data_IF_990932703608
#
_entry.id   IF_990932703608
#
_cell.length_a   1.000
_cell.length_b   1.000
_cell.length_c   1.000
_cell.angle_alpha   90.00
_cell.angle_beta   90.00
_cell.angle_gamma   90.00
#
_symmetry.space_group_name_H-M   'P 1'
#
loop_
_entity.id
_entity.type
_entity.pdbx_description
1 polymer ?
#
# COMPACT_ATOMS: atom_id res chain seq x y z
N UNK A 1 8.03 25.74 -2.93
CA UNK A 1 9.46 24.79 -3.34
C UNK A 1 8.86 23.37 -3.80
N UNK A 2 9.04 22.57 -4.85
CA UNK A 2 8.73 21.10 -4.95
C UNK A 2 9.82 20.32 -4.39
N UNK A 3 9.11 19.31 -3.62
CA UNK A 3 10.72 18.37 -2.99
C UNK A 3 9.53 16.82 -4.15
N UNK A 4 10.86 15.85 -4.50
CA UNK A 4 10.23 14.52 -4.30
C UNK A 4 11.07 13.68 -3.55
N UNK A 5 10.80 12.77 -3.22
CA UNK A 5 10.90 11.73 -1.87
C UNK A 5 10.85 10.31 -3.11
N UNK A 6 11.73 9.25 -2.90
CA UNK A 6 11.45 8.47 -3.59
C UNK A 6 11.60 6.84 -2.64
N UNK A 7 10.53 6.41 -2.49
CA UNK A 7 10.15 5.35 -1.60
C UNK A 7 10.43 3.77 -2.25
N UNK A 8 10.38 3.67 -3.59
CA UNK A 8 10.43 2.61 -4.15
C UNK A 8 11.28 3.25 -5.72
N UNK A 9 12.02 1.84 -6.29
CA UNK A 9 12.41 2.13 -7.65
C UNK A 9 13.76 2.37 -7.54
N UNK A 10 14.41 2.82 -6.99
CA UNK A 10 15.63 3.46 -6.37
C UNK A 10 16.14 2.15 -5.80
N UNK A 11 17.35 1.81 -6.89
CA UNK A 11 17.92 0.59 -6.33
C UNK A 11 17.69 -0.70 -7.29
N UNK A 12 16.53 -0.76 -7.46
CA UNK A 12 15.65 -1.81 -8.19
C UNK A 12 15.18 -1.88 -9.44
N UNK A 13 14.61 -2.89 -9.92
CA UNK A 13 13.93 -2.75 -11.05
C UNK A 13 12.40 -3.15 -10.29
N UNK A 14 11.61 -2.12 -10.89
CA UNK A 14 10.24 -2.18 -10.47
C UNK A 14 9.89 -1.56 -9.27
N UNK A 15 8.54 -1.25 -8.64
CA UNK A 15 8.12 -0.94 -7.03
C UNK A 15 8.06 0.31 -6.81
N UNK A 16 7.88 0.95 -8.11
CA UNK A 16 8.23 2.41 -8.18
C UNK A 16 6.96 2.74 -7.21
N UNK A 17 7.19 3.70 -6.54
CA UNK A 17 6.62 4.43 -5.68
C UNK A 17 7.50 5.64 -5.36
N UNK A 18 7.07 7.70 -6.43
CA UNK A 18 7.81 8.54 -5.76
C UNK A 18 6.19 9.63 -5.59
N UNK A 19 6.95 9.89 -4.17
CA UNK A 19 6.11 10.85 -3.94
C UNK A 19 6.60 12.66 -3.97
N UNK A 20 5.59 12.77 -4.66
CA UNK A 20 6.04 14.79 -5.46
C UNK A 20 5.20 15.55 -4.41
N UNK A 21 6.02 16.83 -3.81
CA UNK A 21 4.76 17.51 -2.74
C UNK A 21 5.42 18.96 -3.42
N UNK A 22 4.54 19.76 -3.95
CA UNK A 22 4.11 21.20 -3.78
C UNK A 22 3.52 22.04 -3.40
N UNK A 23 3.39 23.28 -3.04
CA UNK A 23 2.34 23.76 -2.08
C UNK A 23 1.20 23.15 -1.70
N UNK A 24 2.23 22.53 -0.23
CA UNK A 24 0.56 21.47 0.35
C UNK A 24 -0.10 20.79 -0.12
N UNK A 25 0.07 20.55 -1.85
CA UNK A 25 -0.04 19.20 -2.22
C UNK A 25 0.97 18.02 -2.63
N UNK A 26 0.26 16.70 -2.39
CA UNK A 26 0.74 15.96 -2.59
C UNK A 26 0.26 14.71 -3.53
N UNK A 27 1.55 14.07 -4.10
CA UNK A 27 0.69 13.23 -5.44
C UNK A 27 1.98 11.95 -5.09
N UNK A 28 1.66 10.65 -5.29
CA UNK A 28 2.54 9.32 -5.91
C UNK A 28 2.77 9.14 -7.44
N UNK A 29 3.31 9.15 -8.22
CA UNK A 29 3.69 8.63 -9.29
C UNK A 29 3.85 7.29 -8.60
N UNK A 30 2.80 6.75 -9.96
CA UNK A 30 3.08 5.22 -9.58
C UNK A 30 2.92 4.69 -7.93
N UNK A 31 2.46 3.46 -7.96
CA UNK A 31 2.53 2.43 -7.16
C UNK A 31 2.35 1.18 -6.55
N UNK A 32 3.59 0.28 -7.63
CA UNK A 32 3.78 -0.76 -7.31
C UNK A 32 4.44 -1.83 -7.04
N UNK A 33 4.39 -3.14 -7.20
CA UNK A 33 5.15 -4.15 -6.77
C UNK A 33 6.43 -3.95 -6.60
N UNK A 34 7.00 -3.98 -5.51
CA UNK A 34 8.67 -4.54 -6.17
C UNK A 34 9.17 -5.81 -6.29
N UNK A 35 9.31 -6.19 -7.04
CA UNK A 35 9.92 -7.86 -7.07
C UNK A 35 11.16 -7.95 -6.64
N UNK A 36 12.11 -7.34 -6.69
CA UNK A 36 13.18 -7.75 -5.45
C UNK A 36 13.03 -8.12 -4.17
N UNK A 37 11.99 -6.84 -3.43
CA UNK A 37 11.92 -6.93 -2.05
C UNK A 37 10.53 -8.44 -2.02
N UNK A 38 10.15 -8.77 -3.27
CA UNK A 38 9.03 -10.11 -2.73
C UNK A 38 9.77 -11.37 -3.08
N UNK A 39 10.93 -11.41 -4.07
CA UNK A 39 11.81 -12.49 -4.03
C UNK A 39 12.46 -12.61 -3.19
N UNK A 40 13.08 -11.72 -2.21
CA UNK A 40 13.78 -11.91 -1.35
C UNK A 40 13.47 -12.81 -0.07
N UNK A 41 12.08 -11.79 0.05
CA UNK A 41 11.13 -12.81 1.43
C UNK A 41 10.30 -13.88 0.73
N UNK A 42 9.53 -13.92 -0.36
CA UNK A 42 8.49 -14.50 -0.76
C UNK A 42 8.60 -15.80 -1.42
N UNK A 43 9.96 -15.86 -1.80
CA UNK A 43 10.44 -17.11 -2.64
C UNK A 43 9.65 -18.55 -2.21
N UNK A 44 9.17 -19.59 -3.36
CA UNK A 44 9.40 -21.05 -3.36
C UNK A 44 8.14 -21.41 -2.44
N UNK A 45 8.57 -21.01 -0.74
CA UNK A 45 8.14 -21.76 0.37
C UNK A 45 7.04 -20.69 1.42
N UNK A 46 7.49 -19.67 0.69
CA UNK A 46 7.00 -18.92 1.68
C UNK A 46 5.51 -17.81 0.33
N UNK A 47 4.17 -17.72 0.64
CA UNK A 47 3.41 -17.26 -0.01
C UNK A 47 3.26 -15.96 0.89
N UNK A 48 2.67 -14.55 0.23
CA UNK A 48 2.06 -13.91 0.88
C UNK A 48 0.88 -14.03 1.62
N UNK A 49 1.00 -14.37 2.38
CA UNK A 49 -0.77 -14.36 3.25
C UNK A 49 -2.02 -12.97 2.83
N UNK A 50 -3.26 -13.97 2.02
CA UNK A 50 -4.31 -13.00 1.89
C UNK A 50 -5.42 -12.43 3.06
N UNK A 51 -5.03 -13.22 4.08
CA UNK A 51 -5.67 -11.87 4.79
C UNK A 51 -3.96 -11.38 5.62
N UNK A 52 -3.86 -10.36 6.23
CA UNK A 52 -3.04 -9.26 6.55
C UNK A 52 -1.82 -8.99 6.04
N UNK A 53 -1.79 -9.21 4.55
CA UNK A 53 -0.90 -9.02 4.37
C UNK A 53 -0.24 -7.63 3.68
N UNK A 54 -0.96 -6.60 3.83
CA UNK A 54 -0.24 -4.99 4.52
C UNK A 54 0.84 -5.46 5.01
N UNK A 55 0.71 -5.82 6.74
CA UNK A 55 1.84 -5.80 7.63
C UNK A 55 2.87 -6.34 7.51
N UNK A 56 2.83 -7.43 7.01
CA UNK A 56 3.74 -8.37 6.65
C UNK A 56 4.93 -7.18 5.54
N UNK A 57 4.30 -6.85 4.55
CA UNK A 57 4.70 -6.04 3.39
C UNK A 57 5.16 -4.92 4.25
N UNK A 58 4.67 -4.09 4.84
CA UNK A 58 5.54 -2.59 5.99
C UNK A 58 6.50 -3.34 7.26
N UNK A 59 6.31 -4.40 7.40
CA UNK A 59 7.32 -5.21 8.06
C UNK A 59 8.38 -5.12 7.70
N UNK A 60 8.68 -6.24 6.12
CA UNK A 60 9.53 -6.53 5.78
C UNK A 60 10.34 -5.05 4.78
N UNK A 61 9.65 -3.76 4.47
CA UNK A 61 10.07 -2.66 3.92
C UNK A 61 9.66 -2.93 2.64
N UNK A 62 9.42 -3.80 1.95
CA UNK A 62 8.66 -4.10 0.70
C UNK A 62 7.57 -2.78 0.50
N UNK A 63 6.67 -2.02 1.50
CA UNK A 63 5.93 -0.80 1.46
C UNK A 63 6.58 0.13 2.48
N UNK A 64 6.07 1.82 2.26
CA UNK A 64 6.80 2.79 2.94
C UNK A 64 5.90 2.84 4.18
N UNK A 65 6.58 2.72 5.30
CA UNK A 65 5.86 2.94 6.27
C UNK A 65 5.53 4.55 6.68
N UNK A 66 4.63 5.05 6.05
CA UNK A 66 3.54 5.93 6.08
C UNK A 66 2.23 5.93 6.65
N UNK A 67 2.11 6.89 7.68
CA UNK A 67 0.60 7.34 8.29
C UNK A 67 -0.07 7.97 6.76
N UNK A 68 -1.24 7.68 6.81
CA UNK A 68 -2.50 8.45 6.27
C UNK A 68 -2.73 8.01 4.87
N UNK A 69 -2.21 7.02 4.17
CA UNK A 69 -2.27 6.73 2.99
C UNK A 69 -2.96 5.27 3.06
N UNK A 70 -2.88 4.39 3.76
CA UNK A 70 -3.32 2.87 3.57
C UNK A 70 -4.95 2.32 4.35
N UNK A 71 -5.52 1.76 3.79
CA UNK A 71 -7.15 1.44 4.23
C UNK A 71 -6.66 0.65 5.62
N UNK A 72 -8.23 1.51 6.43
CA UNK A 72 -8.23 1.15 7.77
C UNK A 72 -8.58 -0.55 7.76
N UNK A 73 -9.11 -1.58 6.89
CA UNK A 73 -9.72 -2.72 7.15
C UNK A 73 -8.29 -3.80 6.92
N UNK A 74 -7.30 -3.04 6.00
CA UNK A 74 -6.04 -3.74 6.35
C UNK A 74 -4.86 -3.83 7.08
N UNK A 75 -4.89 -2.09 8.23
CA UNK A 75 -4.52 -2.21 9.29
C UNK A 75 -5.55 -2.51 10.66
N UNK A 76 -6.76 -2.45 10.90
CA UNK A 76 -7.16 -3.38 11.59
C UNK A 76 -7.86 -4.57 11.09
N UNK A 77 -7.07 -5.71 12.09
CA UNK A 77 -8.18 -7.22 11.74
C UNK A 77 -8.91 -7.26 12.70
N UNK A 78 -10.02 -7.50 12.09
CA UNK A 78 -11.66 -7.66 12.60
C UNK A 78 -11.07 -8.72 13.84
N UNK A 79 -11.86 -8.57 15.10
CA UNK A 79 -11.56 -9.60 16.09
C UNK A 79 -10.09 -9.85 16.67
N UNK A 80 -9.40 -9.14 16.12
CA UNK A 80 -7.75 -9.54 16.51
C UNK A 80 -7.71 -9.37 18.16
N UNK A 81 -8.05 -8.09 18.32
CA UNK A 81 -8.35 -7.63 19.83
C UNK A 81 -8.69 -8.70 20.71
N UNK A 82 -10.05 -8.86 20.26
CA UNK A 82 -10.96 -10.26 20.92
C UNK A 82 -10.30 -11.03 21.31
N UNK A 83 -9.68 -11.90 20.32
CA UNK A 83 -8.89 -13.10 20.51
C UNK A 83 -7.57 -13.36 21.35
N UNK A 84 -7.06 -12.12 20.72
CA UNK A 84 -5.77 -12.06 22.02
C UNK A 84 -6.10 -11.87 23.57
N UNK A 85 -6.92 -11.10 23.59
CA UNK A 85 -7.31 -10.96 25.11
C UNK A 85 -7.90 -12.44 25.49
N UNK A 86 -8.95 -13.06 24.71
CA UNK A 86 -9.37 -14.53 25.30
C UNK A 86 -8.21 -15.32 24.99
N UNK A 87 -7.56 -15.47 24.53
CA UNK A 87 -6.11 -16.08 24.55
C UNK A 87 -5.41 -15.59 25.66
N UNK A 88 -5.18 -14.75 26.31
CA UNK A 88 -4.57 -14.52 27.05
C UNK A 88 -3.33 -13.63 27.00
N UNK A 89 -3.28 -12.78 25.65
CA UNK A 89 -1.97 -12.82 25.39
C UNK A 89 -1.86 -11.04 25.78
N UNK A 90 -1.34 -10.63 26.99
CA UNK A 90 -0.75 -8.98 27.09
C UNK A 90 -1.04 -8.20 25.95
N UNK A 91 0.52 -9.09 25.52
CA UNK A 91 1.13 -7.86 24.21
C UNK A 91 0.58 -8.10 23.27
N UNK A 92 0.37 -6.56 22.62
CA UNK A 92 0.02 -6.43 21.12
C UNK A 92 0.64 -6.10 20.30
N UNK A 93 1.91 -5.78 20.92
CA UNK A 93 3.10 -4.70 19.77
C UNK A 93 2.92 -5.88 18.44
N UNK A 94 3.17 -7.50 18.58
CA UNK A 94 3.50 -7.89 17.18
C UNK A 94 2.65 -8.12 16.32
N UNK A 95 1.65 -7.78 16.92
CA UNK A 95 0.13 -7.51 16.29
C UNK A 95 -0.58 -6.16 15.86
N UNK A 96 0.11 -4.92 16.12
CA UNK A 96 -0.35 -3.44 16.06
C UNK A 96 0.60 -3.27 14.56
N UNK A 97 0.01 -2.30 13.49
CA UNK A 97 0.37 -2.06 12.58
C UNK A 97 1.08 -0.32 12.85
N UNK A 98 2.69 -0.37 13.06
CA UNK A 98 3.31 0.95 12.91
C UNK A 98 3.12 1.99 12.33
N UNK A 99 1.95 2.20 11.78
CA UNK A 99 1.30 3.12 10.54
C UNK A 99 0.42 3.79 11.20
N UNK A 100 -0.50 4.91 10.96
CA UNK A 100 -2.04 5.36 11.01
C UNK A 100 -2.56 5.50 9.51
N UNK A 101 -4.16 5.00 9.76
CA UNK A 101 -4.87 4.86 8.84
C UNK A 101 -5.22 6.33 7.58
N UNK A 102 -5.30 6.27 6.65
CA UNK A 102 -6.02 7.03 5.84
C UNK A 102 -6.92 8.23 6.59
N UNK A 103 -8.19 7.26 7.25
CA UNK A 103 -9.37 7.61 7.75
C UNK A 103 -9.17 8.75 9.23
N UNK A 104 -7.94 7.73 10.03
CA UNK A 104 -7.44 8.27 11.42
C UNK A 104 -6.82 9.76 10.77
N UNK A 105 -5.93 9.98 9.75
CA UNK A 105 -4.69 10.83 9.63
C UNK A 105 -6.09 12.39 9.02
N UNK A 106 -6.71 11.45 8.06
CA UNK A 106 -7.98 12.40 7.70
C UNK A 106 -8.68 12.96 8.08
N UNK A 107 -9.38 12.14 9.12
CA UNK A 107 -10.13 12.74 10.64
C UNK A 107 -9.23 14.04 11.33
N UNK A 108 -8.25 13.67 11.84
CA UNK A 108 -7.32 14.75 12.98
C UNK A 108 -6.69 15.70 12.15
N UNK A 109 -6.17 16.13 10.57
CA UNK A 109 -5.95 16.95 10.12
C UNK A 109 -7.19 17.60 9.24
N UNK A 110 -8.04 17.15 8.47
CA UNK A 110 -9.24 17.65 8.21
C UNK A 110 -8.67 17.52 6.68
N UNK A 111 -7.86 17.03 6.24
CA UNK A 111 -7.26 16.55 4.50
C UNK A 111 -6.17 15.58 4.85
N UNK A 112 -6.85 14.36 3.27
CA UNK A 112 -5.89 13.54 3.39
C UNK A 112 -3.83 13.79 3.07
N UNK A 113 -3.68 12.80 3.89
CA UNK A 113 -2.51 12.95 3.70
C UNK A 113 -1.70 13.37 2.31
N UNK A 114 -2.10 12.53 1.20
CA UNK A 114 -2.12 12.16 -0.19
C UNK A 114 -3.12 12.68 -1.00
N UNK A 115 -3.29 14.04 -2.26
CA UNK A 115 -4.27 13.70 -3.19
C UNK A 115 -4.78 13.11 -4.17
N UNK A 116 -3.97 12.22 -4.27
CA UNK A 116 -4.41 11.17 -5.53
C UNK A 116 -2.92 10.54 -5.88
N UNK A 117 -3.20 9.53 -6.47
CA UNK A 117 -1.70 8.87 -7.11
C UNK A 117 -1.96 8.59 -9.18
N UNK A 118 -0.99 9.10 -9.70
CA UNK A 118 -0.52 8.90 -10.85
C UNK A 118 -0.62 7.65 -11.51
N UNK A 119 -0.98 6.98 -12.11
CA UNK A 119 -0.19 5.73 -13.18
C UNK A 119 0.38 6.05 -14.30
N UNK A 120 1.62 5.78 -14.42
CA UNK A 120 1.89 5.97 -15.88
C UNK A 120 1.80 4.86 -16.57
N UNK A 121 1.57 3.47 -17.01
CA UNK A 121 0.93 2.29 -17.19
C UNK A 121 0.86 1.14 -16.60
N UNK A 122 0.29 0.07 -17.19
CA UNK A 122 -0.28 -0.94 -16.57
C UNK A 122 0.45 -2.08 -16.65
N UNK A 123 1.77 -2.26 -15.97
CA UNK A 123 2.77 -3.50 -15.30
C UNK A 123 2.77 -3.05 -14.00
N UNK A 124 2.82 -4.26 -13.60
CA UNK A 124 2.88 -4.65 -12.03
C UNK A 124 3.57 -4.02 -10.88
N UNK A 125 4.73 -3.78 -11.71
CA UNK A 125 5.57 -2.83 -10.95
C UNK A 125 5.61 -1.32 -10.97
N UNK A 126 3.82 -0.70 -11.56
CA UNK A 126 3.71 0.61 -11.46
C UNK A 126 2.32 0.59 -10.85
N UNK A 127 1.29 -0.50 -10.71
CA UNK A 127 0.55 -0.15 -10.01
C UNK A 127 -0.38 -1.62 -8.53
N UNK A 128 0.34 -2.80 -9.13
CA UNK A 128 -0.29 -3.70 -8.23
C UNK A 128 -0.94 -3.22 -6.56
N UNK A 129 0.47 -2.47 -5.76
CA UNK A 129 0.35 -2.17 -4.49
C UNK A 129 -0.66 -1.08 -4.35
N UNK A 130 -1.09 -0.77 -5.41
CA UNK A 130 -2.18 0.36 -5.32
C UNK A 130 -3.84 -0.18 -4.48
N UNK A 131 -3.67 -1.43 -4.37
CA UNK A 131 -4.80 -2.46 -3.66
C UNK A 131 -4.48 -2.09 -2.25
N UNK A 132 -3.55 -1.61 -1.88
CA UNK A 132 -3.13 -1.55 -0.47
C UNK A 132 -3.85 -0.21 -0.04
N UNK A 133 -3.94 0.92 -0.81
CA UNK A 133 -4.13 2.45 -0.42
C UNK A 133 -5.88 2.35 -0.33
N UNK A 134 -5.72 3.22 0.44
CA UNK A 134 -7.44 3.88 0.64
C UNK A 134 -8.42 3.96 -0.35
N UNK A 135 -9.90 3.51 -0.60
CA UNK A 135 -10.38 3.60 -1.63
C UNK A 135 -10.72 5.45 -1.91
N UNK A 136 -10.68 5.98 -0.89
CA UNK A 136 -10.33 7.29 -1.09
C UNK A 136 -9.96 8.44 -1.91
N UNK A 137 -8.67 7.41 -1.97
CA UNK A 137 -7.50 8.25 -2.65
C UNK A 137 -7.70 8.26 -4.33
N UNK A 138 -8.12 9.24 -4.86
CA UNK A 138 -7.94 9.10 -6.11
C UNK A 138 -6.90 8.42 -7.24
N UNK A 139 -7.22 7.70 -8.25
CA UNK A 139 -6.08 7.08 -9.17
C UNK A 139 -6.05 7.96 -10.16
N UNK A 140 -5.46 8.52 -10.51
CA UNK A 140 -5.59 8.87 -12.24
C UNK A 140 -4.40 8.36 -13.25
N UNK A 141 -5.05 7.71 -14.11
CA UNK A 141 -4.44 6.81 -15.27
C UNK A 141 -4.80 7.32 -17.00
N UNK A 142 -4.45 7.01 -17.66
CA UNK A 142 -4.77 6.45 -19.51
C UNK A 142 -5.93 5.71 -19.71
N UNK A 143 -6.89 5.80 -20.35
CA UNK A 143 -8.11 4.69 -20.16
C UNK A 143 -7.45 3.60 -20.71
N UNK A 144 -6.25 3.38 -21.23
CA UNK A 144 -5.96 1.82 -21.61
C UNK A 144 -5.55 1.59 -20.55
N UNK A 145 -4.18 2.45 -19.77
CA UNK A 145 -4.18 1.71 -18.27
C UNK A 145 -5.18 1.06 -17.64
N UNK A 146 -6.20 1.59 -17.28
CA UNK A 146 -7.18 1.32 -17.01
C UNK A 146 -8.17 0.38 -17.28
N UNK A 147 -8.46 -0.01 -18.85
CA UNK A 147 -8.77 -0.85 -18.98
C UNK A 147 -8.50 -2.11 -19.10
N UNK A 148 -6.66 -1.74 -18.94
CA UNK A 148 -5.80 -3.67 -18.85
C UNK A 148 -6.21 -3.70 -17.66
N UNK A 149 -5.57 -2.61 -16.68
CA UNK A 149 -6.12 -3.01 -15.09
C UNK A 149 -7.49 -3.85 -14.83
N UNK A 150 -8.46 -3.72 -15.14
CA UNK A 150 -10.03 -4.22 -15.02
C UNK A 150 -9.84 -5.66 -15.72
N UNK A 151 -9.22 -5.46 -16.42
CA UNK A 151 -9.08 -6.95 -16.97
C UNK A 151 -8.48 -7.92 -16.35
N UNK A 152 -7.15 -7.38 -16.10
CA UNK A 152 -6.19 -7.97 -15.36
C UNK A 152 -6.93 -8.43 -14.45
N UNK A 153 -7.54 -7.52 -13.12
CA UNK A 153 -8.86 -7.96 -12.21
C UNK A 153 -9.51 -9.09 -12.39
N UNK A 154 -10.26 -8.76 -13.40
CA UNK A 154 -11.77 -10.17 -13.47
C UNK A 154 -10.72 -11.38 -14.02
N UNK A 155 -9.67 -11.77 -14.95
CA UNK A 155 -9.09 -13.10 -15.51
C UNK A 155 -8.44 -12.72 -12.91
N UNK A 156 -8.03 -12.63 -12.87
CA UNK A 156 -7.10 -12.73 -11.25
C UNK A 156 -8.70 -13.20 -10.26
N UNK A 157 -9.64 -12.89 -10.18
CA UNK A 157 -10.66 -13.55 -9.89
C UNK A 157 -11.02 -14.85 -10.43
N UNK A 158 -11.21 -15.30 -11.38
CA UNK A 158 -11.19 -16.56 -11.69
C UNK A 158 -10.70 -17.72 -10.99
N UNK A 159 -9.47 -17.33 -10.60
CA UNK A 159 -8.29 -18.51 -10.43
C UNK A 159 -8.76 -19.06 -8.99
#
# INVERSE_FOLDING_TARGET
MASITVYGGAGEIGGNKVLVESNGRRVFLDFGLSFSGMGTFYEEFLQPRTNNGLRDLLALGILPRLDGIYRQDLIELDRLEDALAEAGVPDKSPWIADVKSYDEVRKREGSPFVDGVILSHAHMDHFQHVAMLDEGIPVFCAATTKAIMEVAEEIGRGG
#
